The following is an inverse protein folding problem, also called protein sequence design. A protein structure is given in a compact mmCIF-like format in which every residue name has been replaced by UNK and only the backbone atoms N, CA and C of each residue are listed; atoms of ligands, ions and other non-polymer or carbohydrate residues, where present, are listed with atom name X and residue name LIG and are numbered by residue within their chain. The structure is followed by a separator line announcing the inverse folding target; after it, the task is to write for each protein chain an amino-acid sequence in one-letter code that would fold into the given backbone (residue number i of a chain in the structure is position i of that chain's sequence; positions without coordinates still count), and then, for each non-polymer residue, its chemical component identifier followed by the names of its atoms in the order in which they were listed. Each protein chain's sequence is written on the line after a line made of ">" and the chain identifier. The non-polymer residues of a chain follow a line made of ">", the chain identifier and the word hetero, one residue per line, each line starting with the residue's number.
data_IF_985571362103
#
_entry.id   IF_985571362103
#
_cell.length_a   1.000
_cell.length_b   1.000
_cell.length_c   1.000
_cell.angle_alpha   90.00
_cell.angle_beta   90.00
_cell.angle_gamma   90.00
#
_symmetry.space_group_name_H-M   'P 1'
#
loop_
_entity.id
_entity.type
_entity.pdbx_description
1 polymer ?
#
# COMPACT_ATOMS: atom_id res chain seq x y z
N UNK A 1 -25.86 -5.02 -12.26
CA UNK A 1 -25.60 -3.80 -13.06
C UNK A 1 -24.70 -2.87 -12.74
N UNK A 2 -24.61 -2.35 -11.86
CA UNK A 2 -23.53 -1.25 -11.72
C UNK A 2 -21.93 -1.88 -11.40
N UNK A 3 -21.41 -3.19 -10.67
CA UNK A 3 -20.45 -4.10 -10.79
C UNK A 3 -20.01 -4.00 -11.91
N UNK A 4 -21.06 -4.60 -13.27
CA UNK A 4 -20.27 -4.84 -14.35
C UNK A 4 -19.52 -3.86 -15.52
N UNK A 5 -20.15 -2.48 -15.03
CA UNK A 5 -19.51 -1.19 -15.21
C UNK A 5 -18.36 -0.95 -15.11
N UNK A 6 -17.88 -1.18 -13.28
CA UNK A 6 -16.48 -1.71 -13.25
C UNK A 6 -15.55 -2.51 -13.86
N UNK A 7 -16.24 -3.35 -14.17
CA UNK A 7 -15.79 -4.14 -15.09
C UNK A 7 -14.99 -4.10 -15.83
N UNK A 8 -16.02 -3.23 -16.75
CA UNK A 8 -16.02 -2.53 -18.36
C UNK A 8 -14.76 -1.18 -18.31
N UNK A 9 -14.92 -0.92 -17.38
CA UNK A 9 -13.63 0.03 -17.03
C UNK A 9 -12.21 -0.09 -16.77
N UNK A 10 -12.14 -1.34 -15.85
CA UNK A 10 -11.16 -2.12 -15.58
C UNK A 10 -10.24 -3.08 -16.24
N UNK A 11 -11.30 -3.40 -17.54
CA UNK A 11 -10.41 -4.21 -18.17
C UNK A 11 -9.96 -3.57 -19.85
N UNK A 12 -10.22 -1.94 -20.11
CA UNK A 12 -9.34 -0.66 -20.14
C UNK A 12 -7.87 -0.84 -19.94
N UNK A 13 -7.44 -1.13 -18.75
CA UNK A 13 -6.14 -1.17 -17.85
C UNK A 13 -5.52 -2.19 -18.07
N UNK A 14 -4.01 -2.21 -18.19
CA UNK A 14 -3.03 -3.00 -18.58
C UNK A 14 -2.34 -3.40 -16.76
N UNK A 15 -1.82 -4.35 -16.60
CA UNK A 15 -0.56 -4.41 -15.36
C UNK A 15 0.08 -3.08 -15.54
N UNK A 16 0.91 -2.91 -16.78
CA UNK A 16 1.93 -1.62 -16.71
C UNK A 16 1.14 -0.46 -16.77
N UNK A 17 -0.31 -0.07 -16.86
CA UNK A 17 -0.97 0.88 -16.13
C UNK A 17 -1.29 1.13 -14.99
N UNK A 18 -1.49 0.12 -14.07
CA UNK A 18 -1.60 0.15 -12.77
C UNK A 18 -0.24 0.49 -11.96
N UNK A 19 1.08 -0.44 -12.32
CA UNK A 19 2.52 0.32 -11.80
C UNK A 19 2.82 0.87 -12.09
N UNK A 20 2.66 1.37 -13.38
CA UNK A 20 2.98 3.69 -13.25
C UNK A 20 2.04 4.15 -13.07
N UNK A 21 0.28 3.72 -12.35
CA UNK A 21 -0.58 4.81 -11.54
C UNK A 21 0.59 4.88 -10.22
N UNK A 22 0.68 3.54 -9.59
CA UNK A 22 1.57 3.37 -8.54
C UNK A 22 2.11 4.76 -8.29
N UNK A 23 3.41 4.95 -9.06
CA UNK A 23 4.16 6.27 -9.14
C UNK A 23 3.44 7.56 -8.78
N UNK A 24 2.42 7.30 -9.46
CA UNK A 24 1.74 8.94 -8.99
C UNK A 24 0.94 9.11 -7.35
N UNK A 25 0.86 7.37 -7.02
CA UNK A 25 -0.03 7.52 -5.46
C UNK A 25 1.40 8.25 -4.52
N UNK A 26 0.33 9.20 -3.54
CA UNK A 26 1.27 10.39 -2.65
C UNK A 26 1.84 9.24 -2.02
N UNK A 27 1.29 8.38 -1.03
CA UNK A 27 2.45 7.02 -0.63
C UNK A 27 3.75 6.51 -1.06
N UNK A 28 3.22 6.23 -2.54
CA UNK A 28 4.88 6.26 -3.06
C UNK A 28 5.73 7.37 -2.97
N UNK A 29 5.51 8.26 -3.67
CA UNK A 29 6.26 9.41 -3.31
C UNK A 29 6.71 9.99 -2.22
N UNK A 30 6.17 9.69 -0.95
CA UNK A 30 6.49 9.79 0.54
C UNK A 30 7.60 8.70 0.71
N UNK A 31 7.55 7.70 0.07
CA UNK A 31 8.69 6.43 -0.18
C UNK A 31 9.91 6.76 -0.60
N UNK A 32 9.99 7.42 -1.52
CA UNK A 32 10.85 7.69 -2.91
C UNK A 32 11.52 9.01 -1.94
N UNK A 33 11.21 9.58 -1.85
CA UNK A 33 11.69 10.96 -0.56
C UNK A 33 12.76 10.28 -0.02
N UNK A 34 11.62 9.23 1.12
CA UNK A 34 12.18 8.61 2.17
C UNK A 34 13.70 7.97 1.85
N UNK A 35 13.35 7.39 0.63
CA UNK A 35 14.50 6.03 0.08
C UNK A 35 15.78 7.15 -0.19
N UNK A 36 15.33 8.39 -0.75
CA UNK A 36 16.31 9.55 -1.54
C UNK A 36 17.15 9.87 0.25
N UNK A 37 16.74 10.07 1.08
CA UNK A 37 16.94 10.66 2.21
C UNK A 37 17.70 9.39 2.99
N UNK A 38 17.81 8.16 3.10
CA UNK A 38 17.87 7.38 3.80
C UNK A 38 18.86 6.43 2.60
N UNK A 39 20.37 6.88 2.61
CA UNK A 39 21.29 5.48 2.59
C UNK A 39 21.48 4.32 2.82
N UNK A 40 20.56 3.82 3.27
CA UNK A 40 20.48 2.06 3.82
C UNK A 40 18.88 1.75 3.73
N UNK A 41 19.56 0.72 2.47
CA UNK A 41 17.69 0.08 1.98
C UNK A 41 17.47 -0.70 3.32
N UNK A 42 17.76 -1.27 4.24
CA UNK A 42 17.63 -2.17 4.84
C UNK A 42 16.85 -1.91 5.94
N UNK A 43 17.43 -0.37 6.36
CA UNK A 43 16.64 0.40 7.45
C UNK A 43 15.03 0.91 6.78
N UNK A 44 15.04 1.18 5.26
CA UNK A 44 14.44 1.81 4.30
C UNK A 44 13.07 1.09 4.53
N UNK A 45 13.59 -0.29 4.41
CA UNK A 45 12.96 -1.50 4.37
C UNK A 45 11.86 -2.10 5.55
N UNK A 46 12.60 -1.91 6.62
CA UNK A 46 11.55 -2.10 7.59
C UNK A 46 10.88 -0.80 8.45
N UNK A 47 11.48 -0.10 8.08
CA UNK A 47 10.54 1.08 8.51
C UNK A 47 9.34 1.47 7.49
N UNK A 48 9.08 0.71 6.49
CA UNK A 48 8.14 0.71 5.61
C UNK A 48 7.35 -0.45 6.19
N UNK A 49 7.90 -1.22 6.28
CA UNK A 49 6.70 -2.26 7.10
C UNK A 49 5.98 -2.50 8.11
N UNK A 50 7.00 -1.49 9.32
CA UNK A 50 6.49 -1.18 10.66
C UNK A 50 5.84 -0.30 10.35
N UNK A 51 5.98 0.43 9.55
CA UNK A 51 4.79 1.44 9.49
C UNK A 51 3.10 0.64 8.84
N UNK A 52 3.45 0.49 8.13
CA UNK A 52 2.42 0.08 7.25
C UNK A 52 1.53 -0.82 8.04
N UNK A 53 2.15 -1.70 9.21
CA UNK A 53 1.51 -2.14 10.29
C UNK A 53 0.33 -1.79 11.62
N UNK A 54 1.19 -0.55 11.17
CA UNK A 54 0.60 0.76 12.16
C UNK A 54 -0.18 1.23 11.33
N UNK A 55 -0.49 1.63 10.12
CA UNK A 55 -1.27 2.41 9.50
C UNK A 55 -2.78 2.17 10.00
N UNK A 56 -3.15 2.22 10.85
CA UNK A 56 -4.79 1.78 10.99
C UNK A 56 -5.50 2.86 11.97
N UNK A 57 -6.83 2.84 11.67
CA UNK A 57 -7.93 4.10 12.29
C UNK A 57 -6.66 5.78 12.74
N UNK A 58 -6.46 5.68 11.47
CA UNK A 58 -5.93 7.21 11.64
C UNK A 58 -6.46 8.51 11.85
N UNK A 59 -5.56 9.60 12.88
CA UNK A 59 -6.16 10.89 12.79
C UNK A 59 -6.65 11.81 11.55
N UNK A 60 -5.74 11.49 10.45
CA UNK A 60 -5.65 12.26 9.46
C UNK A 60 -5.98 11.31 8.34
N UNK A 61 -5.79 11.65 7.10
CA UNK A 61 -5.95 11.06 5.31
C UNK A 61 -5.07 10.40 5.54
N UNK A 62 -4.76 9.24 5.09
CA UNK A 62 -3.76 8.31 5.07
C UNK A 62 -2.48 8.59 4.25
N UNK A 63 -2.86 9.32 3.11
CA UNK A 63 -1.99 10.13 2.26
C UNK A 63 -0.85 11.42 3.08
N UNK A 64 -1.25 12.37 4.05
CA UNK A 64 -0.82 12.95 4.63
C UNK A 64 -0.19 12.45 6.06
N UNK A 65 -0.62 11.01 6.20
CA UNK A 65 0.66 10.39 7.45
C UNK A 65 1.21 9.66 6.57
N UNK A 66 1.59 8.81 5.58
CA UNK A 66 2.67 8.68 4.97
C UNK A 66 3.60 9.75 4.46
N UNK A 67 3.42 10.79 4.43
CA UNK A 67 4.32 12.19 3.92
C UNK A 67 4.98 12.76 5.43
N UNK A 68 4.03 12.46 6.53
CA UNK A 68 4.31 12.82 7.79
C UNK A 68 5.29 11.76 8.50
N UNK A 69 5.07 10.17 7.42
CA UNK A 69 6.13 9.40 8.03
C UNK A 69 7.58 9.59 7.27
N UNK A 70 7.80 9.68 6.18
CA UNK A 70 8.64 9.86 5.52
C UNK A 70 9.46 11.48 5.72
N UNK A 71 8.69 12.53 5.48
CA UNK A 71 9.53 13.40 6.44
C UNK A 71 10.21 13.35 8.08
N UNK A 72 9.62 12.78 8.99
CA UNK A 72 9.98 12.10 10.30
C UNK A 72 11.12 11.68 10.19
N UNK A 73 11.32 10.26 9.41
CA UNK A 73 12.05 9.01 9.59
C UNK A 73 13.01 9.73 8.44
N UNK A 74 13.03 10.58 7.79
CA UNK A 74 14.19 11.36 6.85
C UNK A 74 14.86 12.01 7.91
N UNK A 75 14.84 12.41 8.93
CA UNK A 75 15.37 13.43 9.80
C UNK A 75 15.93 12.73 11.31
N UNK A 76 14.81 10.95 11.22
CA UNK A 76 15.04 9.85 12.42
C UNK A 76 15.44 9.32 12.04
N UNK A 77 16.51 8.34 11.63
CA UNK A 77 16.46 7.27 11.00
C UNK A 77 16.82 5.75 11.71
N UNK A 78 15.82 5.60 12.67
CA UNK A 78 15.87 4.44 13.57
C UNK A 78 14.21 3.95 13.48
N UNK A 79 14.51 2.77 14.25
CA UNK A 79 13.64 1.83 14.63
C UNK A 79 12.54 2.18 15.44
N UNK A 80 13.79 2.69 16.51
CA UNK A 80 13.14 3.31 17.98
C UNK A 80 12.69 5.09 18.07
N UNK A 81 12.67 4.91 17.12
CA UNK A 81 11.93 6.90 16.84
C UNK A 81 10.05 6.98 16.77
N UNK A 82 9.95 5.44 16.43
CA UNK A 82 8.48 5.07 16.02
C UNK A 82 7.17 5.00 17.48
N UNK A 83 7.68 5.07 18.47
CA UNK A 83 7.00 5.30 19.74
C UNK A 83 6.83 6.85 19.77
N UNK A 84 7.69 7.64 19.18
CA UNK A 84 7.34 9.28 19.16
C UNK A 84 6.73 10.00 18.54
N UNK A 85 6.99 9.23 16.89
CA UNK A 85 6.36 9.26 15.92
C UNK A 85 4.73 8.80 15.74
N UNK A 86 4.57 7.76 16.57
CA UNK A 86 2.77 7.25 16.89
C UNK A 86 2.32 8.36 17.50
N UNK A 87 3.13 9.00 18.80
CA UNK A 87 2.29 9.68 19.37
C UNK A 87 2.22 11.11 18.68
N UNK A 88 2.91 11.44 17.82
CA UNK A 88 2.73 12.54 17.18
C UNK A 88 1.58 12.59 15.53
N UNK A 89 1.96 11.84 14.97
CA UNK A 89 0.79 11.63 13.88
C UNK A 89 -0.11 10.38 13.99
N UNK A 90 -0.52 9.63 15.05
CA UNK A 90 -1.15 8.37 14.84
C UNK A 90 -1.38 8.04 16.40
N UNK A 91 -1.81 9.45 17.41
CA UNK A 91 -1.96 8.83 18.66
C UNK A 91 -3.64 8.76 18.83
N UNK A 92 -4.15 8.47 17.85
CA UNK A 92 -5.65 7.80 18.15
C UNK A 92 -5.55 6.07 18.82
N UNK A 93 -5.79 5.66 19.94
CA UNK A 93 -5.45 4.57 20.49
C UNK A 93 -4.07 4.58 20.31
N UNK A 94 -3.34 5.06 21.12
CA UNK A 94 -2.06 5.01 21.27
C UNK A 94 -1.41 3.70 21.40
N UNK A 95 -2.55 3.77 23.17
CA UNK A 95 -1.77 2.78 23.91
C UNK A 95 -1.54 1.50 23.63
N UNK A 96 -3.28 1.03 22.70
CA UNK A 96 -3.02 -0.31 21.70
C UNK A 96 -2.39 -0.11 20.59
N UNK A 97 -1.56 0.85 20.23
CA UNK A 97 -0.87 1.02 18.89
C UNK A 97 0.71 0.67 19.39
N UNK A 98 1.03 1.19 20.42
CA UNK A 98 2.20 0.88 21.53
C UNK A 98 2.40 -0.38 21.36
N UNK A 99 1.13 -1.04 22.35
CA UNK A 99 1.59 -2.60 22.33
C UNK A 99 1.41 -3.43 21.02
N UNK A 100 1.52 -3.11 19.94
CA UNK A 100 1.03 -3.72 19.02
C UNK A 100 2.82 -3.38 18.53
N UNK A 101 3.27 -2.03 17.90
CA UNK A 101 4.53 -1.39 17.81
C UNK A 101 5.41 -2.73 18.67
N UNK A 102 5.65 -2.97 19.52
CA UNK A 102 6.59 -3.64 20.14
C UNK A 102 6.56 -4.96 19.73
N UNK A 103 5.51 -5.37 18.96
CA UNK A 103 5.08 -6.90 18.96
C UNK A 103 5.73 -6.63 17.64
N UNK A 104 5.13 -5.65 16.57
CA UNK A 104 5.56 -5.60 15.10
C UNK A 104 7.25 -5.64 15.45
N UNK A 105 8.01 -4.56 16.26
CA UNK A 105 9.52 -4.55 16.16
C UNK A 105 10.45 -5.93 16.52
N UNK A 106 9.52 -6.61 17.50
CA UNK A 106 10.36 -7.64 17.24
C UNK A 106 10.35 -8.37 16.53
N UNK A 107 9.54 -8.50 15.27
CA UNK A 107 9.55 -9.37 14.17
C UNK A 107 9.97 -8.65 13.19
N UNK A 108 10.24 -7.40 12.91
CA UNK A 108 10.73 -6.54 12.04
C UNK A 108 12.10 -6.68 12.40
N UNK A 109 12.67 -6.12 13.66
CA UNK A 109 13.76 -6.56 13.62
C UNK A 109 14.79 -7.54 13.72
N UNK A 110 14.18 -9.11 13.28
CA UNK A 110 14.84 -10.17 13.52
C UNK A 110 14.96 -10.43 11.68
N UNK A 111 14.54 -9.31 10.63
CA UNK A 111 14.88 -10.02 9.43
C UNK A 111 15.95 -8.73 8.75
N UNK A 112 16.89 -10.20 8.68
CA UNK A 112 18.25 -9.79 7.88
C UNK A 112 18.01 -9.56 6.65
N UNK A 113 19.30 -8.54 5.92
CA UNK A 113 19.12 -8.19 4.42
C UNK A 113 18.60 -8.92 3.61
N UNK A 114 19.48 -9.84 3.91
CA UNK A 114 19.00 -11.63 2.97
C UNK A 114 17.67 -11.84 2.50
N UNK A 115 17.06 -12.16 3.91
CA UNK A 115 15.49 -12.46 3.93
C UNK A 115 14.69 -10.83 3.51
N UNK A 116 15.30 -9.66 3.62
CA UNK A 116 14.36 -8.79 2.81
C UNK A 116 14.30 -8.84 1.04
N UNK A 117 15.47 -8.67 1.19
CA UNK A 117 16.11 -8.82 -0.68
C UNK A 117 15.07 -10.23 -1.16
N UNK A 118 15.25 -11.57 -0.56
CA UNK A 118 14.56 -12.80 -0.73
C UNK A 118 13.03 -12.15 -1.00
N UNK A 119 12.33 -11.73 0.24
CA UNK A 119 10.94 -10.96 0.06
C UNK A 119 10.52 -10.13 -1.10
N UNK A 120 11.56 -9.22 -1.17
CA UNK A 120 11.55 -8.39 -2.53
C UNK A 120 10.76 -9.56 -3.66
N UNK A 121 11.71 -10.18 -3.93
CA UNK A 121 11.48 -11.33 -5.05
C UNK A 121 10.22 -12.13 -4.65
N UNK A 122 9.75 -12.39 -3.45
CA UNK A 122 8.77 -12.99 -2.87
C UNK A 122 7.93 -12.94 -2.31
N UNK A 123 6.59 -11.67 -2.21
CA UNK A 123 5.90 -11.10 -1.85
C UNK A 123 5.39 -11.50 -0.43
N UNK A 124 4.54 -12.82 -0.92
CA UNK A 124 3.83 -14.27 -0.62
C UNK A 124 4.86 -14.74 1.07
N UNK A 125 6.29 -14.49 0.63
CA UNK A 125 6.95 -14.96 1.47
C UNK A 125 7.37 -14.43 2.76
N UNK A 126 6.75 -13.08 2.43
CA UNK A 126 6.83 -11.38 3.46
C UNK A 126 5.09 -11.56 4.09
N UNK A 127 4.25 -12.00 3.59
CA UNK A 127 2.86 -12.12 4.04
C UNK A 127 2.67 -13.59 5.28
N UNK A 128 3.36 -14.74 4.56
CA UNK A 128 3.35 -15.59 5.52
C UNK A 128 3.88 -15.54 7.24
N UNK A 129 4.76 -15.00 6.87
CA UNK A 129 6.60 -14.50 7.85
C UNK A 129 5.34 -13.63 8.37
N UNK A 130 4.72 -12.78 8.56
CA UNK A 130 4.26 -11.26 9.51
C UNK A 130 3.11 -12.24 9.53
N UNK A 131 2.06 -12.94 8.57
CA UNK A 131 1.14 -13.70 9.48
C UNK A 131 1.36 -14.72 10.72
N UNK A 132 2.66 -15.27 10.72
CA UNK A 132 3.06 -16.25 11.40
C UNK A 132 3.63 -15.50 12.74
N UNK A 133 4.79 -14.95 12.70
CA UNK A 133 4.92 -13.53 13.41
C UNK A 133 3.68 -12.94 14.66
N UNK A 134 3.14 -12.05 13.77
CA UNK A 134 1.77 -11.43 14.48
C UNK A 134 0.50 -12.41 15.00
N UNK A 135 0.46 -13.57 14.38
CA UNK A 135 -0.92 -14.78 15.05
C UNK A 135 -1.88 -13.35 13.98
N UNK A 136 -1.50 -13.45 12.83
CA UNK A 136 -2.95 -12.93 12.29
C UNK A 136 -3.20 -13.46 10.93
N UNK A 137 -4.62 -13.56 10.54
CA UNK A 137 -4.84 -14.02 8.96
C UNK A 137 -4.32 -13.83 8.04
N UNK A 138 -3.69 -13.95 7.18
CA UNK A 138 -3.32 -13.68 5.50
C UNK A 138 -4.07 -12.97 5.32
N UNK A 139 -5.48 -13.14 5.50
CA UNK A 139 -6.37 -11.94 4.64
C UNK A 139 -6.88 -10.68 5.69
N UNK A 140 -5.76 -10.59 6.36
CA UNK A 140 -6.01 -9.18 7.70
C UNK A 140 -5.48 -7.99 6.37
N UNK A 141 -6.06 -7.40 6.49
CA UNK A 141 -6.07 -5.88 5.37
C UNK A 141 -4.95 -5.10 5.73
N UNK A 142 -4.42 -5.12 7.61
CA UNK A 142 -2.91 -4.58 7.39
C UNK A 142 -1.89 -5.49 7.05
N UNK A 143 -1.93 -6.39 6.88
CA UNK A 143 -1.49 -7.23 6.72
C UNK A 143 -1.03 -7.28 4.89
N UNK A 144 -1.91 -7.36 4.29
CA UNK A 144 -1.83 -7.22 2.86
C UNK A 144 -1.30 -5.90 2.22
N UNK A 145 -1.96 -5.25 3.25
CA UNK A 145 -1.48 -3.55 3.05
C UNK A 145 -0.14 -3.41 3.20
N UNK A 146 0.64 -4.29 4.02
CA UNK A 146 1.94 -3.65 4.90
C UNK A 146 2.80 -4.56 3.64
N UNK A 147 2.19 -5.71 3.05
CA UNK A 147 2.91 -6.06 1.63
C UNK A 147 2.95 -4.92 0.48
N UNK A 148 2.10 -4.38 0.31
CA UNK A 148 1.80 -3.86 -1.04
C UNK A 148 2.63 -2.47 -0.68
N UNK A 149 2.50 -2.10 0.26
CA UNK A 149 3.80 -0.86 0.80
C UNK A 149 5.43 -1.46 1.04
N UNK A 150 5.80 -2.70 1.17
CA UNK A 150 6.82 -3.29 1.18
C UNK A 150 7.42 -3.80 -0.44
N UNK A 151 6.16 -3.78 -1.45
CA UNK A 151 6.41 -3.63 -2.62
C UNK A 151 6.61 -2.87 -3.29
N UNK A 152 6.09 -1.38 -2.93
CA UNK A 152 6.80 -0.12 -3.09
C UNK A 152 7.89 0.15 -3.42
N UNK A 153 8.43 -0.33 -1.78
CA UNK A 153 9.81 -0.07 -1.15
C UNK A 153 10.67 -1.05 -1.71
N UNK A 154 10.05 -1.83 -2.11
CA UNK A 154 11.38 -3.14 -3.25
C UNK A 154 11.48 -2.39 -4.52
N UNK A 155 10.20 -1.89 -5.16
CA UNK A 155 10.56 -1.16 -6.46
C UNK A 155 11.28 0.27 -6.41
N UNK A 156 11.44 1.13 -5.16
CA UNK A 156 12.32 2.09 -5.03
C UNK A 156 13.28 1.54 -5.20
N UNK A 157 13.65 1.23 -4.24
CA UNK A 157 15.03 0.53 -3.54
C UNK A 157 15.94 -0.56 -4.51
N UNK A 158 15.13 -1.05 -5.24
CA UNK A 158 16.06 -2.01 -6.36
C UNK A 158 15.73 -1.36 -8.16
N UNK A 159 14.85 -0.38 -8.15
CA UNK A 159 14.24 -0.03 -9.37
C UNK A 159 13.61 -0.82 -10.44
N UNK A 160 13.57 -1.91 -10.04
CA UNK A 160 12.96 -2.68 -10.84
C UNK A 160 11.66 -3.23 -10.62
N UNK A 161 10.78 -3.03 -11.81
CA UNK A 161 8.98 -3.37 -11.42
C UNK A 161 8.67 -4.72 -11.10
N UNK A 162 8.66 -5.02 -9.58
CA UNK A 162 8.20 -6.22 -9.08
C UNK A 162 6.80 -6.01 -8.96
N UNK A 163 6.03 -6.96 -9.65
CA UNK A 163 4.44 -7.36 -9.40
C UNK A 163 3.93 -7.97 -8.24
N UNK A 164 2.77 -7.66 -7.81
CA UNK A 164 2.26 -8.47 -6.69
C UNK A 164 1.92 -9.45 -7.02
N UNK A 165 1.86 -11.06 -6.47
CA UNK A 165 1.14 -12.43 -6.84
C UNK A 165 -0.35 -12.21 -6.54
N UNK A 166 -0.79 -12.86 -7.25
CA UNK A 166 -2.38 -13.00 -7.49
C UNK A 166 -3.12 -13.44 -5.96
N UNK A 167 -2.31 -14.05 -5.40
CA UNK A 167 -2.70 -15.23 -4.23
C UNK A 167 -2.60 -14.06 -3.25
N UNK A 168 -2.07 -13.00 -2.73
CA UNK A 168 -2.56 -11.65 -1.90
C UNK A 168 -3.39 -11.02 -2.38
N UNK A 169 -4.54 -11.49 -1.01
CA UNK A 169 -5.88 -10.44 -1.16
C UNK A 169 -5.56 -8.99 -1.10
N UNK A 170 -6.56 -8.09 -1.90
CA UNK A 170 -6.80 -6.67 -1.87
C UNK A 170 -7.08 -6.39 -0.46
N UNK A 171 -6.26 -5.45 0.01
CA UNK A 171 -6.79 -4.31 1.20
C UNK A 171 -7.91 -4.29 2.17
N UNK A 172 -8.71 -5.07 1.84
CA UNK A 172 -10.12 -4.60 2.32
C UNK A 172 -10.54 -3.66 3.26
N UNK A 173 -10.45 -2.47 3.02
CA UNK A 173 -10.68 -1.19 3.56
C UNK A 173 -12.01 -0.86 3.34
N UNK A 174 -12.75 0.23 4.17
CA UNK A 174 -14.20 0.82 3.85
C UNK A 174 -14.18 1.26 2.39
N UNK A 175 -13.36 1.76 1.64
CA UNK A 175 -13.84 2.37 0.80
C UNK A 175 -14.33 1.69 -0.18
N UNK A 176 -13.18 -0.05 -0.42
CA UNK A 176 -13.49 -0.79 -0.76
C UNK A 176 -15.02 -1.79 -0.54
N UNK A 177 -14.79 -1.61 0.38
CA UNK A 177 -16.42 -2.48 1.05
C UNK A 177 -17.42 -1.50 0.78
N UNK A 178 -17.67 -0.26 0.38
CA UNK A 178 -18.57 0.32 -0.28
C UNK A 178 -18.86 -0.02 -1.70
N UNK A 179 -17.94 -0.67 -2.59
CA UNK A 179 -17.95 -0.94 -3.94
C UNK A 179 -18.82 -2.75 -3.59
N UNK A 180 -17.83 -3.27 -2.87
CA UNK A 180 -17.93 -5.02 -2.82
C UNK A 180 -17.36 -5.08 -1.17
N UNK A 181 -18.27 -5.80 -0.16
CA UNK A 181 -17.90 -6.36 0.77
C UNK A 181 -16.94 -7.75 0.73
N UNK A 182 -16.73 -8.61 -0.80
CA UNK A 182 -16.71 -9.97 -0.48
C UNK A 182 -14.93 -10.03 -1.38
N UNK A 183 -14.30 -10.54 -0.71
CA UNK A 183 -12.86 -10.55 -1.17
C UNK A 183 -13.32 -11.92 -2.57
N UNK A 184 -13.88 -12.45 -2.78
CA UNK A 184 -14.56 -13.23 -3.74
C UNK A 184 -14.51 -12.52 -4.83
N UNK A 185 -15.56 -11.52 -4.98
CA UNK A 185 -15.59 -10.42 -5.98
C UNK A 185 -14.36 -10.25 -6.21
N UNK A 186 -13.69 -9.60 -5.50
CA UNK A 186 -12.13 -8.86 -6.00
C UNK A 186 -11.39 -10.01 -6.74
N UNK A 187 -11.57 -10.78 -6.25
CA UNK A 187 -10.38 -12.10 -6.55
C UNK A 187 -10.82 -12.44 -8.03
N UNK A 188 -12.23 -12.64 -7.98
CA UNK A 188 -12.76 -12.61 -9.38
C UNK A 188 -12.52 -11.16 -10.82
N UNK A 189 -12.53 -10.45 -10.47
CA UNK A 189 -12.32 -9.32 -10.89
C UNK A 189 -11.06 -9.05 -11.41
N UNK A 190 -9.97 -9.25 -10.39
CA UNK A 190 -8.13 -9.14 -10.63
C UNK A 190 -8.47 -10.51 -11.78
N UNK A 191 -8.71 -11.85 -11.78
CA UNK A 191 -8.51 -12.83 -12.95
C UNK A 191 -9.06 -12.46 -13.89
N UNK A 192 -10.47 -11.66 -14.52
CA UNK A 192 -10.93 -11.31 -15.05
C UNK A 192 -10.26 -10.27 -15.55
N UNK A 193 -9.58 -9.12 -15.38
CA UNK A 193 -8.68 -8.21 -15.63
C UNK A 193 -6.98 -8.54 -15.96
N UNK A 194 -6.81 -9.62 -15.27
CA UNK A 194 -5.33 -10.06 -15.46
C UNK A 194 -4.27 -8.89 -14.41
N UNK A 195 -4.97 -8.33 -13.32
CA UNK A 195 -4.71 -7.77 -12.81
C UNK A 195 -3.91 -7.63 -11.48
N UNK A 196 -3.67 -8.13 -10.61
CA UNK A 196 -3.12 -8.53 -9.57
C UNK A 196 -4.17 -8.32 -8.28
N UNK A 197 -4.53 -8.64 -7.31
CA UNK A 197 -5.57 -7.28 -6.29
C UNK A 197 -4.79 -6.84 -5.53
N UNK A 198 -3.15 -6.56 -5.38
CA UNK A 198 -3.03 -5.14 -4.57
C UNK A 198 -2.74 -4.08 -5.30
N UNK A 199 -2.43 -4.49 -7.03
CA UNK A 199 -2.73 -3.78 -8.08
C UNK A 199 -3.74 -3.10 -8.33
N UNK A 200 -4.76 -3.80 -8.35
CA UNK A 200 -5.88 -3.62 -8.36
C UNK A 200 -6.78 -2.24 -7.69
N UNK A 201 -5.71 -2.28 -6.17
CA UNK A 201 -6.19 -1.28 -5.57
C UNK A 201 -6.33 -0.14 -5.20
N UNK A 202 -4.76 0.07 -6.31
CA UNK A 202 -4.23 1.05 -6.79
C UNK A 202 -5.35 1.78 -7.35
N UNK A 203 -5.61 1.03 -8.66
CA UNK A 203 -6.15 1.83 -9.56
C UNK A 203 -7.67 2.72 -8.83
N UNK A 204 -8.28 2.11 -7.75
CA UNK A 204 -9.51 2.24 -6.91
C UNK A 204 -8.83 3.54 -6.20
N UNK A 205 -7.63 3.60 -5.51
CA UNK A 205 -7.13 4.42 -4.02
C UNK A 205 -6.67 5.52 -5.27
N UNK A 206 -5.99 5.70 -6.22
CA UNK A 206 -5.18 6.33 -6.75
C UNK A 206 -6.32 7.51 -7.92
N UNK A 207 -7.37 7.12 -8.17
CA UNK A 207 -8.03 7.54 -8.79
C UNK A 207 -9.17 8.23 -8.21
N UNK A 208 -9.55 7.96 -6.88
CA UNK A 208 -10.70 8.15 -5.73
C UNK A 208 -9.82 9.53 -5.34
N UNK A 209 -8.34 9.56 -5.20
CA UNK A 209 -7.53 10.33 -3.91
C UNK A 209 -7.10 11.26 -5.41
N UNK A 210 -7.20 11.65 -6.46
CA UNK A 210 -6.75 12.09 -7.21
C UNK A 210 -6.59 13.67 -6.77
N UNK A 211 -5.41 14.13 -7.04
CA UNK A 211 -6.03 15.87 -6.66
C UNK A 211 -5.31 16.24 -8.10
N UNK A 212 -5.16 17.96 -7.93
CA UNK A 212 -4.42 18.95 -9.26
C UNK A 212 -2.76 18.39 -9.89
N UNK A 213 -2.25 18.65 -9.06
CA UNK A 213 -0.91 17.74 -9.15
C UNK A 213 -1.05 16.78 -10.10
N UNK A 214 -1.89 15.39 -9.47
CA UNK A 214 -1.73 13.95 -10.06
C UNK A 214 -2.63 14.39 -11.54
N UNK A 215 -3.44 15.00 -11.79
CA UNK A 215 -3.71 15.53 -13.22
C UNK A 215 -3.10 16.25 -14.65
N UNK A 216 -2.27 17.08 -13.56
CA UNK A 216 -1.05 17.74 -14.18
C UNK A 216 -0.09 16.82 -15.55
N UNK A 217 0.19 15.93 -14.47
CA UNK A 217 1.67 14.96 -14.42
C UNK A 217 1.44 13.43 -15.16
N UNK A 218 -0.18 13.27 -15.49
CA UNK A 218 -0.77 12.35 -15.82
C UNK A 218 -0.63 11.68 -17.33
N UNK A 219 0.26 10.96 -17.99
CA UNK A 219 -0.29 10.67 -19.34
C UNK A 219 -1.30 10.55 -20.42
N UNK A 220 -1.60 11.29 -21.38
CA UNK A 220 -3.14 11.26 -21.90
C UNK A 220 -3.93 10.01 -21.96
N UNK A 221 -2.96 9.02 -22.30
CA UNK A 221 -3.79 7.62 -22.98
C UNK A 221 -4.40 7.07 -21.38
N UNK A 222 -3.86 7.32 -20.41
CA UNK A 222 -3.64 6.90 -18.94
C UNK A 222 -5.01 7.90 -18.63
N UNK A 223 -4.60 9.07 -18.86
CA UNK A 223 -5.95 10.10 -17.96
C UNK A 223 -6.94 9.54 -18.64
N UNK A 224 -7.92 9.42 -19.57
CA UNK A 224 -8.85 9.02 -20.37
C UNK A 224 -9.45 7.73 -19.98
N UNK A 225 -8.65 6.85 -19.57
CA UNK A 225 -9.09 5.61 -18.03
C UNK A 225 -9.38 6.01 -17.15
N UNK A 226 -8.27 6.98 -16.73
CA UNK A 226 -8.70 7.34 -15.00
C UNK A 226 -9.73 8.21 -14.98
N UNK A 227 -9.75 8.92 -15.78
CA UNK A 227 -11.78 9.87 -16.01
C UNK A 227 -12.51 8.66 -15.72
N UNK A 228 -12.61 8.02 -17.08
CA UNK A 228 -13.91 6.53 -16.83
C UNK A 228 -13.60 5.96 -15.69
N UNK A 229 -12.96 5.12 -14.93
CA UNK A 229 -12.68 4.66 -13.71
C UNK A 229 -13.36 5.96 -12.16
N UNK A 230 -12.47 6.88 -12.93
CA UNK A 230 -13.70 8.13 -11.54
C UNK A 230 -14.65 8.23 -11.77
N UNK A 231 -15.78 8.09 -12.70
CA UNK A 231 -17.24 8.33 -12.97
C UNK A 231 -17.75 7.06 -12.79
N UNK A 232 -17.36 5.80 -13.04
CA UNK A 232 -18.02 4.38 -12.20
C UNK A 232 -17.82 4.87 -10.86
N UNK A 233 -17.09 4.87 -10.09
CA UNK A 233 -16.91 5.04 -9.14
C UNK A 233 -17.31 6.07 -8.21
N UNK A 234 -17.71 7.10 -8.78
CA UNK A 234 -18.78 7.99 -8.31
C UNK A 234 -19.89 7.49 -7.75
N UNK A 235 -20.47 6.52 -9.03
CA UNK A 235 -21.47 6.19 -8.95
C UNK A 235 -22.10 4.63 -7.96
N UNK A 236 -20.73 4.14 -7.45
CA UNK A 236 -20.65 2.76 -7.36
C UNK A 236 -20.62 3.18 -5.44
N UNK A 237 -19.89 4.64 -4.83
CA UNK A 237 -19.64 4.81 -3.53
C UNK A 237 -21.10 5.56 -3.02
N UNK A 238 -21.64 7.16 -4.01
CA UNK A 238 -22.76 7.52 -3.92
C UNK A 238 -24.09 6.27 -3.74
#
# INVERSE_FOLDING_TARGET
>A
MKQNQLYEVLKEFTLEDALLLETFDRQYKALERLHHALANNELFLKLVVVNALLSYQLPTKGEVYWENFGSFFAKNPSLEEFGEFLKRYNNRFLNSKLKRLQRVLKAVKKLTKEELIRFCKDPKGLLDYLSAQLNQEKTAKTLVFAVKMFIYACRIASGKNITAPFEIEIPLDVRLRKISESLEFWRNLSLKTNIPPLHLDTLIWVTMGADKSFWENLPTGLKEKVVKLKEVLKKLIL
#
